data_IF_162271335432
#
_entry.id   IF_162271335432
#
_cell.length_a   1.000
_cell.length_b   1.000
_cell.length_c   1.000
_cell.angle_alpha   90.00
_cell.angle_beta   90.00
_cell.angle_gamma   90.00
#
_symmetry.space_group_name_H-M   'P 1'
#
loop_
_entity.id
_entity.type
_entity.pdbx_description
1 polymer ?
#
# COMPACT_ATOMS: atom_id res chain seq x y z
N UNK A 1 16.24 8.20 -13.49
CA UNK A 1 15.03 9.15 -13.95
C UNK A 1 13.91 9.13 -12.77
N UNK A 2 13.59 10.27 -11.51
CA UNK A 2 12.91 10.31 -10.84
C UNK A 2 11.66 12.17 -11.27
N UNK A 3 10.06 11.41 -11.22
CA UNK A 3 9.47 12.34 -11.46
C UNK A 3 8.96 11.53 -12.78
N UNK A 4 8.83 10.21 -13.30
CA UNK A 4 7.46 9.92 -14.17
C UNK A 4 6.52 9.34 -13.96
N UNK A 5 5.54 8.83 -14.58
CA UNK A 5 4.44 8.03 -13.89
C UNK A 5 4.85 6.36 -13.82
N UNK A 6 6.09 6.15 -14.68
CA UNK A 6 6.84 4.62 -13.80
C UNK A 6 6.98 4.70 -12.76
N UNK A 7 7.54 6.33 -11.85
CA UNK A 7 7.67 6.01 -10.17
C UNK A 7 6.40 5.81 -9.81
N UNK A 8 5.43 6.22 -9.74
CA UNK A 8 4.40 5.49 -9.23
C UNK A 8 3.88 4.63 -9.05
N UNK A 9 3.99 3.90 -10.74
CA UNK A 9 3.60 2.48 -10.61
C UNK A 9 4.74 1.60 -10.23
N UNK A 10 6.34 2.09 -10.04
CA UNK A 10 7.23 1.29 -9.09
C UNK A 10 6.45 1.33 -7.67
N UNK A 11 6.26 2.58 -6.71
CA UNK A 11 5.56 2.52 -5.97
C UNK A 11 4.25 1.17 -5.58
N UNK A 12 2.99 1.86 -6.58
CA UNK A 12 2.50 0.90 -6.22
C UNK A 12 2.80 -0.81 -6.23
N UNK A 13 3.28 -1.41 -7.27
CA UNK A 13 4.00 -2.45 -6.81
C UNK A 13 4.45 -2.83 -6.12
N UNK A 14 5.23 -2.23 -5.14
CA UNK A 14 5.93 -2.28 -4.09
C UNK A 14 5.56 -2.55 -2.74
N UNK A 15 4.38 -1.70 -2.69
CA UNK A 15 3.60 -1.48 -1.83
C UNK A 15 2.46 -2.80 -2.14
N UNK A 16 2.01 -3.41 -3.22
CA UNK A 16 0.88 -4.10 -3.69
C UNK A 16 1.83 -5.67 -3.13
N UNK A 17 3.02 -5.71 -3.44
CA UNK A 17 4.06 -6.70 -3.13
C UNK A 17 4.06 -7.35 -0.79
N UNK A 18 4.52 -5.61 -0.57
CA UNK A 18 3.89 -5.83 0.74
C UNK A 18 2.60 -6.45 0.96
N UNK A 19 1.41 -5.77 0.79
CA UNK A 19 0.26 -6.59 1.07
C UNK A 19 0.32 -8.12 1.00
N UNK A 20 0.98 -8.92 0.04
CA UNK A 20 1.08 -9.84 -0.38
C UNK A 20 2.02 -10.84 0.46
N UNK A 21 2.58 -9.82 1.47
CA UNK A 21 3.45 -10.63 2.60
C UNK A 21 5.29 -10.30 1.76
N UNK A 22 4.97 -9.73 0.76
CA UNK A 22 6.89 -9.82 -0.01
C UNK A 22 7.81 -8.48 1.19
N UNK A 23 8.56 -8.89 1.89
CA UNK A 23 9.32 -7.66 2.77
C UNK A 23 9.71 -6.77 1.75
N UNK A 24 9.65 -5.48 1.93
CA UNK A 24 10.07 -4.41 1.34
C UNK A 24 11.67 -4.27 0.96
N UNK A 25 11.65 -4.28 -0.55
CA UNK A 25 13.35 -4.48 -0.98
C UNK A 25 13.84 -3.15 -0.92
N UNK A 26 12.93 -2.03 -0.98
CA UNK A 26 13.42 -0.70 -1.03
C UNK A 26 13.66 -0.02 0.18
N UNK A 27 14.47 0.51 0.59
CA UNK A 27 14.16 1.38 1.25
C UNK A 27 13.31 2.22 1.45
N UNK A 28 12.60 2.41 3.06
CA UNK A 28 11.43 3.51 2.90
C UNK A 28 12.01 5.13 2.71
N UNK A 29 12.83 5.41 2.55
CA UNK A 29 13.50 6.49 2.82
C UNK A 29 13.75 7.02 1.19
N UNK A 30 13.85 5.97 0.39
CA UNK A 30 13.87 5.44 -0.78
C UNK A 30 12.17 6.06 -1.66
N UNK A 31 11.17 5.58 -1.31
CA UNK A 31 9.98 5.02 -1.24
C UNK A 31 9.47 6.54 -0.90
N UNK A 32 9.68 7.51 -0.56
CA UNK A 32 9.06 8.17 -0.11
C UNK A 32 9.82 9.25 -1.16
N UNK A 33 11.12 9.34 -1.42
CA UNK A 33 11.43 10.27 -2.49
C UNK A 33 10.84 10.00 -3.79
N UNK A 34 10.46 8.64 -4.17
CA UNK A 34 8.97 8.51 -5.12
C UNK A 34 7.94 9.40 -4.84
N UNK A 35 7.59 8.87 -3.54
CA UNK A 35 6.17 9.50 -3.66
C UNK A 35 6.46 11.05 -3.75
N UNK A 36 7.35 11.71 -3.01
CA UNK A 36 7.28 13.17 -3.50
C UNK A 36 7.86 13.25 -4.54
N UNK A 37 8.16 12.69 -5.96
CA UNK A 37 8.17 13.06 -6.88
C UNK A 37 7.08 12.84 -7.54
N UNK A 38 6.05 11.97 -7.13
CA UNK A 38 5.31 11.93 -7.96
C UNK A 38 3.73 12.84 -7.48
N UNK A 39 4.26 13.67 -6.06
CA UNK A 39 3.69 14.76 -5.90
C UNK A 39 3.71 16.00 -6.53
N UNK A 40 5.13 16.05 -6.50
CA UNK A 40 5.33 17.28 -7.47
C UNK A 40 5.48 17.36 -8.77
N UNK A 41 4.83 16.16 -9.31
CA UNK A 41 4.70 16.25 -10.63
C UNK A 41 3.24 16.32 -10.69
N UNK A 42 2.30 15.93 -9.74
CA UNK A 42 0.88 16.45 -9.73
C UNK A 42 0.75 17.75 -9.72
N UNK A 43 1.79 18.30 -8.90
CA UNK A 43 1.29 19.58 -8.51
C UNK A 43 1.60 20.62 -9.90
N UNK A 44 3.04 20.20 -10.54
CA UNK A 44 3.15 20.90 -11.85
C UNK A 44 2.08 20.81 -13.22
N UNK A 45 1.50 19.82 -13.30
CA UNK A 45 0.47 19.16 -13.92
C UNK A 45 -1.12 19.78 -13.80
N UNK A 46 -1.02 20.28 -12.94
CA UNK A 46 -2.14 21.39 -12.03
C UNK A 46 -3.05 19.55 -11.80
N UNK A 47 -3.02 18.93 -11.36
CA UNK A 47 -3.83 17.39 -11.28
C UNK A 47 -4.40 17.39 -9.77
N UNK A 48 -5.64 17.60 -9.99
CA UNK A 48 -6.60 17.95 -8.52
C UNK A 48 -6.09 17.08 -7.35
N UNK A 49 -5.95 17.96 -6.21
CA UNK A 49 -5.69 16.71 -4.98
C UNK A 49 -6.74 15.56 -4.82
N UNK A 50 -7.69 16.07 -5.13
CA UNK A 50 -8.80 14.45 -5.24
C UNK A 50 -8.43 13.57 -5.79
N UNK A 51 -7.62 13.29 -6.88
CA UNK A 51 -7.24 12.48 -7.93
C UNK A 51 -5.83 11.66 -7.12
N UNK A 52 -4.68 12.87 -6.62
CA UNK A 52 -3.86 12.28 -5.94
C UNK A 52 -4.55 11.52 -5.19
N UNK A 53 -5.13 12.01 -4.23
CA UNK A 53 -5.80 11.28 -2.55
C UNK A 53 -6.31 9.38 -3.53
N UNK A 54 -7.17 9.79 -4.43
CA UNK A 54 -7.34 8.75 -5.47
C UNK A 54 -6.40 7.76 -5.04
N UNK A 55 -5.28 7.93 -6.20
CA UNK A 55 -4.29 6.99 -6.18
C UNK A 55 -3.62 6.46 -5.23
N UNK A 56 -3.85 7.41 -3.82
CA UNK A 56 -3.41 6.68 -2.94
C UNK A 56 -4.54 5.57 -2.14
N UNK A 57 -5.61 6.20 -2.37
CA UNK A 57 -6.72 4.81 -1.94
C UNK A 57 -6.88 3.87 -2.37
N UNK A 58 -6.52 3.74 -4.10
CA UNK A 58 -6.95 2.32 -4.79
C UNK A 58 -5.57 1.73 -4.97
N UNK A 59 -4.04 2.13 -3.93
CA UNK A 59 -3.31 1.05 -3.64
C UNK A 59 -4.27 0.35 -2.33
N UNK A 60 -4.51 0.74 -1.46
CA UNK A 60 -4.87 0.69 -0.47
C UNK A 60 -6.20 -0.47 -0.49
N UNK A 61 -6.93 0.22 -1.23
CA UNK A 61 -8.25 -0.46 -1.64
C UNK A 61 -7.81 -1.95 -2.69
N UNK A 62 -7.19 -2.16 -3.03
CA UNK A 62 -6.40 -3.20 -3.81
C UNK A 62 -5.66 -4.02 -2.83
N UNK A 63 -4.57 -3.43 -1.87
CA UNK A 63 -3.84 -4.14 -1.07
C UNK A 63 -5.03 -4.78 -0.54
N UNK A 64 -5.99 -3.92 0.42
CA UNK A 64 -6.93 -4.63 1.67
C UNK A 64 -7.84 -5.55 0.88
N UNK A 65 -7.91 -5.59 -0.38
CA UNK A 65 -8.87 -6.80 -1.74
C UNK A 65 -7.94 -7.81 -1.41
N UNK A 66 -6.89 -8.18 -1.11
CA UNK A 66 -5.65 -9.29 -1.30
C UNK A 66 -5.78 -10.28 -0.03
N UNK A 67 -5.70 -9.57 0.96
CA UNK A 67 -6.00 -9.97 2.36
C UNK A 67 -7.83 -11.18 2.18
N UNK A 68 -8.65 -10.29 1.88
CA UNK A 68 -9.62 -10.97 1.79
C UNK A 68 -10.09 -12.32 1.71
N UNK A 69 -9.18 -13.02 0.60
CA UNK A 69 -8.97 -14.67 0.15
C UNK A 69 -8.69 -15.51 1.41
N UNK A 70 -7.34 -14.83 2.59
CA UNK A 70 -7.53 -15.19 3.80
C UNK A 70 -9.10 -16.02 4.75
N UNK A 71 -9.54 -15.19 5.01
CA UNK A 71 -11.02 -15.11 5.90
C UNK A 71 -11.88 -15.76 4.72
N UNK A 72 -12.48 -15.56 3.38
CA UNK A 72 -13.46 -15.96 2.85
C UNK A 72 -13.04 -17.79 2.81
N UNK A 73 -14.78 -18.13 3.33
CA UNK A 73 -14.71 -19.75 3.41
C UNK A 73 -14.39 -20.23 4.84
N UNK A 74 -14.11 -19.48 5.99
CA UNK A 74 -13.82 -20.11 7.20
C UNK A 74 -15.12 -20.10 7.75
N UNK A 75 -15.94 -21.34 8.23
CA UNK A 75 -17.17 -21.32 8.53
C UNK A 75 -17.04 -21.73 10.32
N UNK A 76 -16.28 -21.36 11.09
CA UNK A 76 -15.65 -21.51 12.19
C UNK A 76 -15.72 -20.63 12.43
N UNK A 77 -16.71 -19.58 13.49
CA UNK A 77 -16.09 -18.23 14.14
C UNK A 77 -15.10 -17.90 14.98
N UNK A 78 -14.30 -19.21 15.59
CA UNK A 78 -13.35 -19.26 16.64
C UNK A 78 -11.98 -19.39 15.70
N UNK A 79 -12.05 -20.16 14.51
CA UNK A 79 -10.83 -20.43 13.49
C UNK A 79 -10.96 -18.32 13.20
N UNK A 80 -12.35 -17.92 12.42
CA UNK A 80 -12.19 -16.46 12.22
C UNK A 80 -11.76 -15.77 12.53
N UNK A 81 -11.96 -15.91 13.82
CA UNK A 81 -11.64 -14.85 14.85
C UNK A 81 -9.74 -14.92 15.08
N UNK A 82 -9.70 -16.00 14.85
CA UNK A 82 -7.97 -16.34 15.23
C UNK A 82 -7.49 -15.67 14.00
N UNK A 83 -7.74 -16.10 12.61
CA UNK A 83 -7.57 -15.26 11.52
C UNK A 83 -7.48 -13.68 11.70
N UNK A 84 -8.32 -13.04 11.16
CA UNK A 84 -8.69 -12.29 11.71
C UNK A 84 -7.47 -11.32 12.53
N UNK A 85 -6.94 -11.62 13.65
CA UNK A 85 -6.02 -11.35 15.18
C UNK A 85 -4.73 -11.37 13.91
N UNK A 86 -4.42 -11.85 13.13
CA UNK A 86 -3.25 -12.36 12.37
C UNK A 86 -3.37 -11.26 11.11
N UNK A 87 -4.22 -11.53 10.35
CA UNK A 87 -4.30 -10.35 9.29
C UNK A 87 -4.28 -8.91 9.90
N UNK A 88 -4.82 -8.35 11.13
CA UNK A 88 -4.83 -7.04 11.93
C UNK A 88 -3.02 -6.93 11.97
N UNK A 89 -3.15 -8.32 13.05
CA UNK A 89 -1.61 -8.06 13.16
C UNK A 89 -0.13 -7.88 12.20
N UNK A 90 -0.59 -8.36 11.19
CA UNK A 90 0.33 -8.50 10.23
C UNK A 90 0.48 -7.10 9.04
N UNK A 91 -1.18 -6.38 8.86
CA UNK A 91 -1.18 -5.04 8.74
C UNK A 91 -0.97 -3.89 9.67
N UNK A 92 -0.98 -3.83 11.11
CA UNK A 92 -0.54 -3.20 11.95
C UNK A 92 1.16 -2.96 12.06
N UNK A 93 1.76 -4.51 12.15
CA UNK A 93 3.28 -4.35 12.18
C UNK A 93 4.21 -4.23 10.85
N UNK A 94 3.79 -4.83 10.09
CA UNK A 94 3.88 -5.16 8.66
C UNK A 94 3.88 -3.87 7.22
N UNK A 95 2.60 -3.39 7.34
CA UNK A 95 1.90 -2.29 6.21
C UNK A 95 2.16 -1.05 6.95
N UNK A 96 1.34 -0.97 7.96
CA UNK A 96 1.21 0.66 8.27
C UNK A 96 2.47 1.51 9.13
N UNK A 97 3.40 0.83 9.24
CA UNK A 97 4.78 1.61 9.30
C UNK A 97 5.33 2.24 8.00
N UNK A 98 4.66 1.67 6.80
CA UNK A 98 5.71 2.30 6.02
C UNK A 98 4.93 3.19 5.36
N UNK A 99 3.24 3.25 6.03
CA UNK A 99 2.72 4.35 5.22
C UNK A 99 3.10 5.41 6.33
N UNK A 100 3.48 5.17 7.39
CA UNK A 100 3.24 6.45 8.59
C UNK A 100 4.58 7.08 8.46
N UNK A 101 5.77 6.33 7.70
CA UNK A 101 7.25 6.82 7.62
C UNK A 101 7.20 8.16 7.17
N UNK A 102 7.74 9.15 7.63
CA UNK A 102 8.00 10.42 7.58
C UNK A 102 9.57 10.78 7.15
#
# INVERSE_FOLDING_TARGET
SIGTAEDWNFVRRAMGALFDGDPLRTPVEDMNKYVAAHIRRCKSQHIPLKMLLADVADILDGGMMSLDPGLAGVADDRVLVGRLVEIWGFVWRGILPYWEAV
#
